data_IF_500106689388
#
_entry.id   IF_500106689388
#
_cell.length_a   1.000
_cell.length_b   1.000
_cell.length_c   1.000
_cell.angle_alpha   90.00
_cell.angle_beta   90.00
_cell.angle_gamma   90.00
#
_symmetry.space_group_name_H-M   'P 1'
#
loop_
_entity.id
_entity.type
_entity.pdbx_description
1 polymer ?
#
# COMPACT_ATOMS: atom_id res chain seq x y z
N UNK A 1 -1.36 -20.15 -8.71
CA UNK A 1 -1.92 -19.22 -9.50
C UNK A 1 -1.76 -17.39 -9.04
N UNK A 2 -1.08 -16.87 -9.98
CA UNK A 2 -1.25 -15.64 -9.98
C UNK A 2 -1.58 -14.79 -11.50
N UNK A 3 -2.87 -14.44 -11.68
CA UNK A 3 -2.93 -13.36 -12.71
C UNK A 3 -2.15 -12.06 -12.71
N UNK A 4 -1.62 -11.16 -13.95
CA UNK A 4 -1.36 -10.49 -13.74
C UNK A 4 -1.90 -9.20 -14.72
N UNK A 5 -2.81 -7.98 -14.27
CA UNK A 5 -2.89 -7.02 -15.04
C UNK A 5 -1.76 -5.95 -15.28
N UNK A 6 -1.01 -5.84 -16.60
CA UNK A 6 -0.39 -5.33 -16.02
C UNK A 6 -0.42 -3.57 -16.18
N UNK A 7 -0.19 -2.64 -15.57
CA UNK A 7 0.30 -1.22 -15.97
C UNK A 7 0.60 -0.61 -17.42
N UNK A 8 0.22 0.30 -17.37
CA UNK A 8 0.63 0.92 -18.65
C UNK A 8 0.96 2.78 -18.33
N UNK A 9 1.90 3.12 -19.13
CA UNK A 9 2.35 4.85 -19.28
C UNK A 9 0.85 5.34 -19.82
N UNK A 10 0.32 4.99 -20.50
CA UNK A 10 -1.02 5.67 -21.03
C UNK A 10 -2.29 5.92 -19.62
N UNK A 11 -2.61 5.44 -18.88
CA UNK A 11 -2.80 5.01 -17.21
C UNK A 11 -2.51 6.71 -17.21
N UNK A 12 -1.52 7.54 -16.95
CA UNK A 12 -0.87 8.65 -16.44
C UNK A 12 -1.37 9.93 -17.20
N UNK A 13 -1.81 9.15 -18.81
CA UNK A 13 -2.44 10.41 -19.04
C UNK A 13 -3.94 10.07 -19.08
N UNK A 14 -4.73 8.75 -18.96
CA UNK A 14 -5.98 8.84 -18.35
C UNK A 14 -6.16 9.55 -17.20
N UNK A 15 -5.61 9.52 -16.89
CA UNK A 15 -5.19 10.52 -15.02
C UNK A 15 -5.81 11.52 -15.29
N UNK A 16 -5.15 12.40 -16.39
CA UNK A 16 -5.42 13.86 -16.65
C UNK A 16 -6.80 14.07 -17.47
N UNK A 17 -6.61 13.07 -18.29
CA UNK A 17 -8.17 13.55 -18.49
C UNK A 17 -9.75 13.05 -18.51
N UNK A 18 -9.59 12.20 -17.32
CA UNK A 18 -10.81 11.73 -16.81
C UNK A 18 -10.77 12.20 -15.20
N UNK A 19 -10.47 12.75 -15.11
CA UNK A 19 -10.04 13.46 -13.00
C UNK A 19 -11.43 13.97 -12.93
N UNK A 20 -12.04 14.76 -14.34
CA UNK A 20 -13.33 15.62 -14.45
C UNK A 20 -14.25 14.94 -14.66
N UNK A 21 -14.34 13.84 -14.71
CA UNK A 21 -15.65 13.19 -15.62
C UNK A 21 -16.41 12.09 -14.29
N UNK A 22 -17.17 12.09 -14.26
CA UNK A 22 -18.52 11.36 -13.69
C UNK A 22 -18.16 10.36 -13.38
N UNK A 23 -18.36 9.15 -12.76
CA UNK A 23 -18.31 8.06 -12.25
C UNK A 23 -17.07 7.32 -13.26
N UNK A 24 -16.07 8.03 -13.44
CA UNK A 24 -14.98 7.20 -13.45
C UNK A 24 -13.85 6.70 -12.27
N UNK A 25 -14.30 6.99 -10.88
CA UNK A 25 -13.84 6.74 -9.71
C UNK A 25 -14.05 5.50 -9.83
N UNK A 26 -15.16 4.55 -10.01
CA UNK A 26 -15.92 3.30 -9.92
C UNK A 26 -15.41 2.36 -11.14
N UNK A 27 -14.69 2.47 -11.88
CA UNK A 27 -14.19 1.99 -13.01
C UNK A 27 -14.04 0.03 -12.73
N UNK A 28 -12.58 0.79 -11.91
CA UNK A 28 -12.07 -0.71 -11.36
C UNK A 28 -13.06 -1.11 -10.61
N UNK A 29 -13.92 -0.71 -9.84
CA UNK A 29 -14.63 -1.64 -8.89
C UNK A 29 -15.93 -2.66 -9.51
N UNK A 30 -16.45 -1.35 -10.23
CA UNK A 30 -17.49 -2.08 -10.99
C UNK A 30 -16.54 -3.53 -12.70
N UNK A 31 -15.65 -3.30 -12.79
CA UNK A 31 -14.91 -4.09 -13.42
C UNK A 31 -14.39 -5.30 -12.81
N UNK A 32 -13.86 -5.12 -11.29
CA UNK A 32 -13.92 -6.40 -10.36
C UNK A 32 -14.85 -7.11 -10.22
N UNK A 33 -16.18 -6.56 -10.06
CA UNK A 33 -17.68 -7.23 -9.71
C UNK A 33 -17.70 -8.81 -10.48
N UNK A 34 -16.89 -8.33 -11.57
CA UNK A 34 -17.19 -9.64 -12.78
C UNK A 34 -16.25 -10.75 -12.60
N UNK A 35 -15.59 -10.56 -12.05
CA UNK A 35 -14.40 -11.77 -11.46
C UNK A 35 -14.05 -12.13 -10.05
N UNK A 36 -15.11 -11.67 -8.88
CA UNK A 36 -14.93 -11.86 -7.32
C UNK A 36 -15.26 -13.07 -7.79
N UNK A 37 -15.53 -13.86 -8.03
CA UNK A 37 -15.84 -15.15 -7.30
C UNK A 37 -14.43 -16.22 -8.32
N UNK A 38 -13.68 -15.77 -9.01
CA UNK A 38 -12.63 -15.99 -9.47
C UNK A 38 -10.58 -16.39 -8.55
N UNK A 39 -10.66 -15.45 -7.59
CA UNK A 39 -10.05 -15.35 -6.66
C UNK A 39 -9.96 -14.90 -5.51
N UNK A 40 -9.19 -15.35 -4.29
CA UNK A 40 -9.07 -14.87 -2.97
C UNK A 40 -9.17 -14.01 -2.80
N UNK A 41 -8.37 -12.95 -3.60
CA UNK A 41 -7.13 -11.71 -3.27
C UNK A 41 -7.25 -11.05 -4.45
N UNK A 42 -7.03 -9.78 -4.46
CA UNK A 42 -6.94 -8.94 -5.53
C UNK A 42 -5.72 -7.70 -5.23
N UNK A 43 -4.77 -8.06 -5.23
CA UNK A 43 -3.90 -6.77 -5.06
C UNK A 43 -3.71 -5.32 -6.06
N UNK A 44 -3.71 -4.04 -5.69
CA UNK A 44 -3.80 -3.30 -6.66
C UNK A 44 -2.93 -2.22 -6.28
N UNK A 45 -2.02 -2.39 -6.96
CA UNK A 45 -0.58 -1.28 -6.88
C UNK A 45 -1.23 -0.18 -7.38
N UNK A 46 -0.99 1.19 -6.64
CA UNK A 46 -1.52 2.58 -7.23
C UNK A 46 -0.42 3.37 -7.12
N UNK A 47 -0.50 4.69 -7.74
CA UNK A 47 0.62 5.68 -7.59
C UNK A 47 0.12 6.41 -6.55
N UNK A 48 1.42 6.77 -5.57
CA UNK A 48 0.56 7.62 -4.59
C UNK A 48 0.21 9.22 -4.56
N UNK A 49 -0.48 9.20 -6.00
CA UNK A 49 -0.53 10.87 -6.48
C UNK A 49 -2.43 10.70 -6.28
N UNK A 50 -3.05 11.76 -5.44
CA UNK A 50 -4.43 11.82 -5.31
C UNK A 50 -5.20 12.58 -7.11
N UNK A 51 -5.47 11.38 -7.76
CA UNK A 51 -6.00 11.31 -8.94
C UNK A 51 -7.00 10.18 -9.74
N UNK A 52 -7.59 10.23 -10.44
CA UNK A 52 -8.72 8.86 -10.40
C UNK A 52 -8.12 7.67 -10.34
N UNK A 53 -6.88 6.97 -11.15
CA UNK A 53 -6.61 5.93 -10.56
C UNK A 53 -6.45 5.41 -9.16
N UNK A 54 -6.13 6.52 -8.12
CA UNK A 54 -6.14 6.48 -6.54
C UNK A 54 -7.50 6.49 -6.44
N UNK A 55 -8.72 6.98 -6.69
CA UNK A 55 -10.03 7.16 -6.37
C UNK A 55 -10.79 5.66 -6.82
N UNK A 56 -10.29 5.32 -8.09
CA UNK A 56 -10.76 3.94 -8.04
C UNK A 56 -9.76 2.54 -7.30
N UNK A 57 -8.80 2.59 -7.35
CA UNK A 57 -7.95 1.69 -6.40
C UNK A 57 -8.96 2.00 -4.83
N UNK A 58 -8.68 2.78 -4.24
CA UNK A 58 -9.80 3.09 -2.94
C UNK A 58 -11.23 2.76 -2.90
N UNK A 59 -12.14 2.82 -3.98
CA UNK A 59 -12.81 2.42 -4.48
C UNK A 59 -13.37 0.98 -4.28
N UNK A 60 -11.89 0.44 -5.10
CA UNK A 60 -12.07 -0.97 -5.04
C UNK A 60 -11.81 -1.83 -4.19
N UNK A 61 -11.52 -1.27 -3.06
CA UNK A 61 -10.12 -1.85 -1.79
C UNK A 61 -11.23 -2.36 -0.84
N UNK A 62 -11.26 -3.48 -0.17
CA UNK A 62 -12.01 -3.38 1.09
C UNK A 62 -10.45 -2.89 2.26
N UNK A 63 -9.40 -2.84 1.77
CA UNK A 63 -8.46 -2.36 2.99
C UNK A 63 -7.35 -1.52 2.03
N UNK A 64 -6.83 -0.73 2.41
CA UNK A 64 -5.56 0.36 2.29
C UNK A 64 -4.45 -0.06 3.06
N UNK A 65 -3.40 -0.53 2.28
CA UNK A 65 -2.36 -1.00 2.91
C UNK A 65 -1.24 0.26 2.75
N UNK A 66 -0.51 1.26 3.63
CA UNK A 66 -0.08 2.40 3.22
C UNK A 66 1.51 2.05 3.55
N UNK A 67 2.48 1.45 2.68
CA UNK A 67 3.87 1.54 3.58
C UNK A 67 4.58 2.88 3.52
N UNK A 68 5.35 3.25 4.41
CA UNK A 68 5.67 4.19 4.81
C UNK A 68 7.22 3.99 5.13
N UNK A 69 8.07 4.84 4.65
CA UNK A 69 9.86 4.74 5.05
C UNK A 69 9.71 5.78 6.41
N UNK A 70 10.76 4.82 7.43
CA UNK A 70 10.89 5.46 8.65
C UNK A 70 11.64 6.46 8.92
N UNK A 71 10.98 7.60 8.02
CA UNK A 71 12.16 8.62 7.71
C UNK A 71 10.94 9.63 7.68
N UNK A 72 11.77 11.09 7.92
CA UNK A 72 11.03 12.50 8.26
C UNK A 72 10.14 12.72 7.06
N UNK A 73 10.83 12.88 5.87
CA UNK A 73 9.73 13.43 4.67
C UNK A 73 8.75 12.53 4.33
N UNK A 74 8.91 11.12 4.35
CA UNK A 74 7.85 9.84 4.34
C UNK A 74 6.79 10.00 5.30
N UNK A 75 7.05 10.55 6.47
CA UNK A 75 6.22 11.15 7.87
C UNK A 75 5.39 11.77 7.25
N UNK A 76 5.78 13.30 6.48
CA UNK A 76 5.20 14.22 6.05
C UNK A 76 4.33 13.87 5.30
N UNK A 77 4.72 12.85 3.78
CA UNK A 77 3.83 12.41 2.63
C UNK A 77 2.79 11.52 3.32
N UNK A 78 2.95 10.62 4.57
CA UNK A 78 2.00 10.15 5.07
C UNK A 78 0.76 11.17 5.95
N UNK A 79 1.18 12.25 6.94
CA UNK A 79 0.29 12.67 7.40
C UNK A 79 -0.58 13.57 6.09
N UNK A 80 0.04 13.99 5.07
CA UNK A 80 -0.59 14.58 3.73
C UNK A 80 -1.91 13.54 3.04
N UNK A 81 -1.66 12.26 3.14
CA UNK A 81 -2.44 11.10 2.53
C UNK A 81 -3.28 10.92 3.60
N UNK A 82 -3.51 10.36 5.14
CA UNK A 82 -4.16 10.42 5.59
C UNK A 82 -5.30 11.66 5.68
N UNK A 83 -5.22 12.58 5.83
CA UNK A 83 -6.03 14.11 5.43
C UNK A 83 -6.96 14.33 3.73
N UNK A 84 -5.92 13.11 2.87
CA UNK A 84 -6.62 12.77 2.06
C UNK A 84 -8.12 11.67 2.66
N UNK A 85 -7.69 10.42 2.68
CA UNK A 85 -8.45 9.24 3.47
C UNK A 85 -9.79 10.12 4.45
N UNK A 86 -9.13 10.98 5.05
CA UNK A 86 -10.16 11.61 5.84
C UNK A 86 -11.35 12.32 4.39
N UNK A 87 -10.60 13.06 4.34
CA UNK A 87 -12.08 13.29 2.94
C UNK A 87 -13.06 12.98 2.48
N UNK A 88 -11.77 11.61 1.65
CA UNK A 88 -12.59 10.63 1.02
C UNK A 88 -13.71 9.87 2.04
N UNK A 89 -12.88 9.84 3.00
CA UNK A 89 -14.28 8.49 3.75
C UNK A 89 -15.96 9.35 3.76
N UNK A 90 -15.73 10.79 4.14
CA UNK A 90 -16.85 11.50 4.00
C UNK A 90 -17.92 11.06 3.00
N UNK A 91 -17.14 10.52 1.32
CA UNK A 91 -18.40 10.44 0.32
C UNK A 91 -18.42 8.92 0.22
N UNK A 92 -17.82 7.87 0.90
CA UNK A 92 -18.04 6.53 1.07
C UNK A 92 -18.88 5.84 2.41
N UNK A 93 -20.32 5.97 2.34
CA UNK A 93 -21.09 5.02 3.49
C UNK A 93 -20.27 3.99 4.15
N UNK A 94 -19.76 3.99 5.47
CA UNK A 94 -18.99 2.84 6.10
C UNK A 94 -17.45 2.81 5.77
N UNK A 95 -17.07 4.08 5.30
CA UNK A 95 -15.65 4.41 5.44
C UNK A 95 -15.04 3.80 4.44
N UNK A 96 -13.51 3.29 4.36
CA UNK A 96 -12.57 2.24 4.41
C UNK A 96 -11.36 2.28 5.45
N UNK A 97 -11.26 0.93 5.55
CA UNK A 97 -10.12 0.77 6.66
C UNK A 97 -8.56 1.05 6.17
N UNK A 98 -8.00 1.61 6.73
CA UNK A 98 -6.29 1.49 6.12
C UNK A 98 -5.68 0.71 7.21
N UNK A 99 -4.22 0.22 6.81
CA UNK A 99 -3.43 -0.23 7.98
C UNK A 99 -1.54 0.52 7.35
N UNK A 100 -1.27 1.63 7.97
CA UNK A 100 0.22 1.89 7.99
C UNK A 100 1.08 1.00 8.42
N UNK A 101 2.41 0.40 7.19
CA UNK A 101 2.83 -0.61 7.46
C UNK A 101 4.57 0.30 7.31
N UNK A 102 4.87 0.71 8.55
CA UNK A 102 6.38 1.18 8.48
C UNK A 102 7.54 0.22 7.98
N UNK A 103 8.25 0.64 6.74
CA UNK A 103 9.13 0.28 6.32
C UNK A 103 10.08 0.95 6.41
N UNK A 104 11.57 0.19 5.47
CA UNK A 104 12.85 0.73 5.91
C UNK A 104 13.38 1.02 7.00
N UNK A 105 12.87 0.08 7.98
CA UNK A 105 13.41 0.39 9.42
C UNK A 105 14.64 -0.17 9.63
N UNK A 106 15.72 0.99 10.25
CA UNK A 106 17.25 0.90 10.47
C UNK A 106 16.96 1.02 11.86
N UNK A 107 17.18 -0.02 12.86
CA UNK A 107 17.27 0.08 14.45
C UNK A 107 18.63 0.84 14.68
N UNK A 108 19.57 0.78 14.10
CA UNK A 108 21.09 1.41 14.49
C UNK A 108 20.73 3.18 13.99
N UNK A 109 19.99 3.61 13.72
CA UNK A 109 19.57 5.09 13.11
C UNK A 109 18.37 5.49 13.77
N UNK A 110 18.55 7.00 14.58
CA UNK A 110 18.01 7.58 15.73
C UNK A 110 17.07 8.12 15.06
N UNK A 111 16.88 8.47 13.59
CA UNK A 111 15.78 9.42 12.78
C UNK A 111 14.75 8.34 12.71
N UNK A 112 15.34 6.69 12.22
CA UNK A 112 14.30 5.59 11.83
C UNK A 112 13.36 5.47 13.21
N UNK A 113 14.06 5.19 14.39
CA UNK A 113 13.38 5.09 15.69
C UNK A 113 12.76 6.19 15.88
N UNK A 114 13.21 7.63 16.14
CA UNK A 114 11.91 8.73 16.44
C UNK A 114 10.97 8.59 15.41
N UNK A 115 11.05 8.73 14.32
CA UNK A 115 10.06 8.39 12.81
C UNK A 115 8.50 7.57 13.34
N UNK A 116 9.54 5.95 13.59
CA UNK A 116 8.42 5.09 14.39
C UNK A 116 7.53 5.33 15.51
N UNK A 117 8.41 5.73 16.30
CA UNK A 117 7.26 6.17 17.64
C UNK A 117 6.41 7.63 17.29
N UNK A 118 6.79 8.59 16.79
CA UNK A 118 6.11 9.28 16.17
C UNK A 118 4.98 8.64 15.44
N UNK A 119 5.02 8.04 14.42
CA UNK A 119 3.91 7.47 13.76
C UNK A 119 3.19 6.53 14.45
N UNK A 120 3.47 5.68 15.69
CA UNK A 120 2.89 5.08 16.21
C UNK A 120 2.05 5.58 17.41
N UNK A 121 2.67 7.11 17.79
CA UNK A 121 1.69 8.11 18.71
C UNK A 121 0.47 8.62 17.92
N UNK A 122 1.17 9.18 16.81
CA UNK A 122 -0.05 9.35 15.88
C UNK A 122 -1.21 8.68 15.23
N UNK A 123 -0.91 7.91 15.02
CA UNK A 123 -1.61 6.76 14.16
C UNK A 123 -2.46 5.59 15.01
N UNK A 124 -1.68 5.13 16.41
CA UNK A 124 -2.34 4.05 17.02
C UNK A 124 -2.63 2.36 16.70
N UNK A 125 -3.60 2.13 16.95
CA UNK A 125 -3.93 0.55 16.13
C UNK A 125 -3.86 0.63 14.38
N UNK A 126 -4.03 1.93 13.79
CA UNK A 126 -3.84 1.80 12.29
C UNK A 126 -2.61 1.60 12.13
N UNK A 127 -1.67 1.14 13.41
CA UNK A 127 -0.11 0.82 12.53
C UNK A 127 0.04 -0.73 12.67
N UNK A 128 0.37 -1.20 11.72
CA UNK A 128 0.83 -2.26 12.03
C UNK A 128 2.13 -2.60 13.05
N UNK A 129 1.86 -3.55 13.97
CA UNK A 129 2.90 -3.59 15.27
C UNK A 129 4.51 -3.92 15.00
N UNK A 130 4.56 -4.92 13.47
CA UNK A 130 6.09 -5.13 13.30
C UNK A 130 6.30 -4.28 12.26
N UNK A 131 7.70 -4.26 11.80
CA UNK A 131 8.28 -3.15 11.04
C UNK A 131 8.90 -3.86 9.75
N UNK A 132 8.67 -3.34 8.54
CA UNK A 132 9.91 -4.36 7.17
C UNK A 132 10.86 -3.58 7.42
N UNK A 133 12.04 -4.23 8.19
CA UNK A 133 13.61 -3.59 7.95
C UNK A 133 14.36 -3.50 6.80
N UNK A 134 15.17 -2.67 6.70
CA UNK A 134 16.17 -2.18 5.56
C UNK A 134 17.07 -3.71 5.55
N UNK A 135 16.66 -4.47 4.37
CA UNK A 135 17.46 -5.74 3.57
C UNK A 135 17.85 -5.75 2.13
N UNK A 136 19.36 -5.72 2.21
CA UNK A 136 19.54 -5.45 0.77
C UNK A 136 19.47 -6.44 0.13
N UNK A 137 18.96 -8.07 0.41
CA UNK A 137 18.04 -9.42 -0.28
C UNK A 137 17.33 -8.82 -1.26
N UNK A 138 16.10 -7.75 -0.55
CA UNK A 138 15.61 -7.10 -2.00
C UNK A 138 16.40 -6.97 -3.27
N UNK A 139 17.57 -6.07 -3.13
CA UNK A 139 17.97 -5.46 -3.93
C UNK A 139 18.71 -6.81 -5.26
N UNK A 140 18.71 -7.28 -4.31
CA UNK A 140 19.95 -8.74 -4.99
C UNK A 140 18.66 -9.96 -5.67
N UNK A 141 17.19 -9.86 -4.99
CA UNK A 141 16.12 -10.55 -5.58
C UNK A 141 16.06 -10.15 -6.78
N UNK A 142 15.56 -8.60 -6.92
CA UNK A 142 14.61 -7.59 -7.71
C UNK A 142 15.91 -7.55 -9.38
N UNK A 143 17.18 -7.69 -9.17
CA UNK A 143 18.44 -8.21 -9.93
C UNK A 143 18.29 -9.53 -10.59
N UNK A 144 17.71 -10.35 -10.17
CA UNK A 144 17.56 -11.51 -10.80
C UNK A 144 16.06 -11.86 -10.81
N UNK A 145 15.19 -11.24 -10.81
CA UNK A 145 14.13 -10.99 -11.50
C UNK A 145 13.04 -12.16 -10.55
N UNK A 146 13.47 -12.29 -9.65
CA UNK A 146 13.19 -13.85 -8.37
C UNK A 146 11.86 -12.94 -7.20
N UNK A 147 11.48 -13.23 -6.78
CA UNK A 147 10.54 -12.96 -5.35
C UNK A 147 11.54 -12.99 -4.34
N UNK A 148 11.72 -12.50 -3.26
CA UNK A 148 12.54 -12.53 -1.77
C UNK A 148 12.24 -13.51 -1.65
N UNK A 149 10.97 -14.21 -0.90
CA UNK A 149 10.49 -15.46 -0.38
C UNK A 149 10.93 -16.21 -1.23
N UNK A 150 11.66 -16.23 -2.63
CA UNK A 150 12.05 -17.54 -3.31
C UNK A 150 13.46 -17.19 -3.17
N UNK A 151 14.00 -16.50 -3.44
CA UNK A 151 15.38 -15.72 -3.50
C UNK A 151 16.57 -15.96 -1.95
N UNK A 152 15.60 -15.43 -1.39
CA UNK A 152 16.55 -15.87 0.16
C UNK A 152 14.89 -15.87 1.38
N UNK A 153 14.30 -17.03 1.70
CA UNK A 153 13.01 -17.06 2.60
C UNK A 153 13.70 -16.89 3.99
N UNK A 154 14.61 -17.32 4.57
CA UNK A 154 15.42 -16.85 5.52
C UNK A 154 15.80 -15.62 6.17
N UNK A 155 15.66 -14.56 4.85
CA UNK A 155 15.98 -12.89 5.61
C UNK A 155 14.96 -12.30 6.17
N UNK A 156 15.75 -11.35 6.57
CA UNK A 156 14.35 -11.00 7.60
C UNK A 156 13.76 -10.25 6.61
N UNK A 157 14.05 -9.56 5.79
CA UNK A 157 12.63 -8.97 4.76
C UNK A 157 11.65 -9.73 4.07
N UNK A 158 12.30 -10.96 3.69
CA UNK A 158 11.53 -11.98 3.87
C UNK A 158 10.17 -12.15 5.22
N UNK A 159 10.65 -12.95 5.95
CA UNK A 159 10.16 -12.92 7.13
C UNK A 159 8.85 -11.93 7.72
N UNK A 160 9.78 -10.93 7.42
CA UNK A 160 8.88 -9.42 7.66
C UNK A 160 7.34 -9.21 7.17
N UNK A 161 8.03 -9.60 5.56
CA UNK A 161 6.70 -9.56 4.91
C UNK A 161 5.62 -10.95 4.83
N UNK A 162 5.91 -12.20 5.25
CA UNK A 162 5.48 -13.81 5.43
C UNK A 162 4.39 -12.92 7.06
N UNK A 163 5.04 -12.43 7.91
CA UNK A 163 4.41 -11.86 8.90
C UNK A 163 3.20 -10.52 8.58
N UNK A 164 3.87 -10.08 7.60
CA UNK A 164 2.53 -9.06 7.20
C UNK A 164 1.59 -9.55 6.68
N UNK A 165 1.86 -10.54 5.89
CA UNK A 165 0.72 -11.64 5.12
C UNK A 165 -0.03 -12.47 6.03
N UNK A 166 0.48 -12.71 6.88
CA UNK A 166 -0.52 -13.18 8.43
C UNK A 166 -1.42 -12.44 8.88
N UNK A 167 -0.73 -11.30 9.06
CA UNK A 167 -1.46 -10.00 9.46
C UNK A 167 -2.88 -9.74 8.82
N UNK A 168 -2.56 -9.76 7.37
CA UNK A 168 -3.16 -9.31 6.87
C UNK A 168 -4.52 -9.89 6.43
N UNK A 169 -4.25 -11.41 6.39
CA UNK A 169 -5.46 -12.51 6.75
C UNK A 169 -5.86 -12.56 7.49
N UNK A 170 -5.89 -11.87 8.68
CA UNK A 170 -6.33 -12.23 9.97
C UNK A 170 -7.60 -10.56 10.36
N UNK A 171 -7.58 -9.64 9.16
CA UNK A 171 -7.79 -8.51 9.15
C UNK A 171 -9.38 -8.39 8.57
#
# INVERSE_FOLDING_TARGET
NISLIPGSITLATLDRMLGNKEGMGLVLSRALQSVKDLYDYVLIDSPPVLGVMMVNAMAASDRVIVPVQTEFLAQKGLERMIKTFTLMQRSRPGGFQYTIVPTMFDRRTRASLQTLDTIKEAYGDSVWNAVIPVDTKFRDASLQHIPLSLFAPESRGAQAYASLLTYVQQL
#
